data_IF_764635841420
#
_entry.id   IF_764635841420
#
_cell.length_a   1.000
_cell.length_b   1.000
_cell.length_c   1.000
_cell.angle_alpha   90.00
_cell.angle_beta   90.00
_cell.angle_gamma   90.00
#
_symmetry.space_group_name_H-M   'P 1'
#
loop_
_entity.id
_entity.type
_entity.pdbx_description
1 polymer ?
#
# COMPACT_ATOMS: atom_id res chain seq x y z
N UNK A 1 11.07 13.15 -5.77
CA UNK A 1 10.68 11.90 -4.95
C UNK A 1 10.88 10.95 -6.20
N UNK A 2 10.53 9.88 -6.03
CA UNK A 2 10.82 8.47 -6.93
C UNK A 2 9.42 7.52 -6.62
N UNK A 3 8.85 7.25 -8.08
CA UNK A 3 8.42 6.62 -8.58
C UNK A 3 7.81 4.86 -7.52
N UNK A 4 7.39 4.88 -6.47
CA UNK A 4 7.56 3.51 -6.51
C UNK A 4 6.19 2.46 -6.31
N UNK A 5 6.37 1.18 -6.45
CA UNK A 5 4.75 0.28 -6.64
C UNK A 5 4.82 -1.14 -5.65
N UNK A 6 4.37 -0.42 -4.77
CA UNK A 6 3.93 -1.58 -3.83
C UNK A 6 3.09 -2.40 -4.18
N UNK A 7 3.70 -3.78 -4.03
CA UNK A 7 2.74 -5.23 -4.08
C UNK A 7 2.65 -5.72 -2.99
N UNK A 8 1.32 -6.24 -2.92
CA UNK A 8 1.08 -6.85 -1.08
C UNK A 8 1.02 -8.37 -2.09
N UNK A 9 1.10 -9.26 -0.81
CA UNK A 9 0.56 -10.43 -0.71
C UNK A 9 -0.72 -11.17 -0.80
N UNK A 10 -1.10 -11.37 -1.80
CA UNK A 10 -2.63 -12.28 -1.97
C UNK A 10 -3.53 -10.89 -1.80
N UNK A 11 -3.40 -9.69 -2.43
CA UNK A 11 -4.45 -9.17 -2.23
C UNK A 11 -5.42 -9.57 -3.29
N UNK A 12 -6.89 -8.92 -2.38
CA UNK A 12 -7.80 -9.18 -3.34
C UNK A 12 -7.74 -10.94 -3.88
N UNK A 13 -7.31 -11.70 -2.88
CA UNK A 13 -7.44 -13.32 -3.15
C UNK A 13 -7.78 -13.58 -1.49
N UNK A 14 -8.17 -14.77 -1.77
CA UNK A 14 -7.98 -15.71 -0.25
C UNK A 14 -8.47 -14.90 0.92
N UNK A 15 -9.86 -13.81 0.44
CA UNK A 15 -10.08 -13.42 1.88
C UNK A 15 -9.23 -11.58 2.34
N UNK A 16 -8.41 -11.69 1.76
CA UNK A 16 -7.21 -10.26 2.05
C UNK A 16 -8.29 -9.73 1.22
N UNK A 17 -9.07 -8.78 1.63
CA UNK A 17 -9.46 -7.61 0.69
C UNK A 17 -9.32 -6.11 1.11
N UNK A 18 -9.30 -4.53 0.40
CA UNK A 18 -9.27 -3.49 1.17
C UNK A 18 -10.01 -2.75 -0.32
N UNK A 19 -10.76 -1.83 0.14
CA UNK A 19 -11.36 -1.02 -1.00
C UNK A 19 -10.37 -0.37 -1.72
N UNK A 20 -10.86 -0.58 -2.97
CA UNK A 20 -9.24 0.71 -3.53
C UNK A 20 -9.38 2.01 -3.15
N UNK A 21 -10.51 2.43 -2.89
CA UNK A 21 -10.55 4.09 -2.76
C UNK A 21 -9.79 4.38 -1.36
N UNK A 22 -10.01 3.46 -0.07
CA UNK A 22 -9.37 3.26 1.19
C UNK A 22 -8.12 2.92 1.37
N UNK A 23 -7.33 2.17 0.04
CA UNK A 23 -6.23 1.87 0.22
C UNK A 23 -5.48 3.23 -0.48
N UNK A 24 -5.95 4.36 -1.16
CA UNK A 24 -5.77 5.53 -1.90
C UNK A 24 -5.16 6.46 -0.76
N UNK A 25 -6.42 6.84 0.19
CA UNK A 25 -6.73 7.42 1.49
C UNK A 25 -5.43 7.44 2.62
N UNK A 26 -5.89 5.58 3.07
CA UNK A 26 -4.36 5.89 3.64
C UNK A 26 -2.88 5.86 3.77
N UNK A 27 -2.72 5.54 2.22
CA UNK A 27 -1.12 6.31 1.43
C UNK A 27 -1.69 7.68 1.15
N UNK A 28 -2.38 8.03 1.43
CA UNK A 28 -2.68 9.77 1.43
C UNK A 28 -1.99 10.34 2.87
N UNK A 29 -2.90 9.45 4.05
CA UNK A 29 -2.72 9.95 5.24
C UNK A 29 -1.10 9.26 5.62
N UNK A 30 -0.56 8.80 5.06
CA UNK A 30 1.21 8.75 5.37
C UNK A 30 1.63 9.50 4.70
N UNK A 31 1.05 10.25 4.10
CA UNK A 31 2.19 11.70 3.33
C UNK A 31 2.81 11.39 2.10
N UNK A 32 2.18 10.22 1.34
CA UNK A 32 2.88 9.33 0.25
C UNK A 32 2.15 9.98 -0.88
N UNK A 33 3.00 10.74 -2.23
CA UNK A 33 2.60 11.20 -3.12
C UNK A 33 1.88 10.57 -3.98
N UNK A 34 0.59 10.96 -4.40
CA UNK A 34 0.22 10.74 -6.10
C UNK A 34 -0.59 9.22 -5.67
N UNK A 35 -1.07 8.76 -5.02
CA UNK A 35 -1.23 7.34 -4.81
C UNK A 35 -2.17 7.00 -5.82
N UNK A 36 -2.21 5.91 -6.46
CA UNK A 36 -2.93 5.22 -7.52
C UNK A 36 -2.69 3.77 -7.77
N UNK A 37 -3.68 2.69 -8.02
CA UNK A 37 -4.31 1.88 -7.82
C UNK A 37 -4.68 1.31 -9.51
N UNK A 38 -4.01 0.16 -10.05
CA UNK A 38 -4.42 -0.03 -10.93
C UNK A 38 -5.68 -1.40 -10.99
N UNK A 39 -6.44 -0.97 -11.79
CA UNK A 39 -7.54 -1.99 -11.60
C UNK A 39 -7.83 -2.46 -9.87
N UNK A 40 -8.80 -3.70 -9.75
CA UNK A 40 -8.94 -4.08 -8.51
C UNK A 40 -8.15 -4.98 -8.03
N UNK A 41 -6.26 -4.47 -8.29
CA UNK A 41 -5.25 -5.48 -7.59
C UNK A 41 -5.27 -5.70 -6.17
N UNK A 42 -5.35 -4.27 -6.12
CA UNK A 42 -4.80 -3.88 -4.61
C UNK A 42 -3.55 -2.79 -4.00
N UNK A 43 -2.90 -3.51 -5.25
CA UNK A 43 -1.62 -2.75 -5.43
C UNK A 43 -1.41 -1.06 -5.68
N UNK A 44 -0.34 -0.47 -5.27
CA UNK A 44 0.16 0.59 -5.06
C UNK A 44 0.96 1.20 -5.75
N UNK A 45 0.60 2.62 -6.38
CA UNK A 45 1.58 3.45 -6.98
C UNK A 45 1.72 4.79 -6.91
N UNK A 46 3.01 4.83 -5.80
CA UNK A 46 3.12 6.20 -4.89
C UNK A 46 4.62 7.15 -5.49
N UNK A 47 4.22 8.17 -4.94
CA UNK A 47 5.67 8.77 -5.16
C UNK A 47 6.31 9.13 -3.49
N UNK A 48 7.72 8.48 -3.16
CA UNK A 48 8.05 8.40 -1.93
C UNK A 48 9.48 8.73 -2.23
N UNK A 49 10.16 9.22 -1.44
CA UNK A 49 11.70 9.91 -0.95
C UNK A 49 12.09 8.67 0.18
N UNK A 50 11.49 7.88 0.75
CA UNK A 50 11.52 6.46 2.12
C UNK A 50 12.58 5.96 1.11
N UNK A 51 13.22 5.22 2.04
CA UNK A 51 13.99 4.32 1.37
C UNK A 51 13.21 3.02 1.49
N UNK A 52 13.42 1.88 0.94
CA UNK A 52 12.79 0.66 -0.03
C UNK A 52 12.12 -0.11 1.59
N UNK A 53 13.12 -0.47 2.65
CA UNK A 53 12.98 -1.17 3.53
C UNK A 53 11.87 -0.13 4.50
N UNK A 54 12.07 1.08 4.76
CA UNK A 54 11.36 1.68 5.50
C UNK A 54 9.78 2.35 5.14
N UNK A 55 10.09 1.70 3.82
CA UNK A 55 8.25 1.93 2.99
C UNK A 55 7.74 0.63 3.49
N UNK A 56 8.18 -0.46 3.00
CA UNK A 56 7.63 -1.78 3.16
C UNK A 56 7.16 -1.88 4.53
N UNK A 57 8.13 -1.50 5.43
CA UNK A 57 7.95 -1.65 7.14
C UNK A 57 6.25 -0.67 7.71
N UNK A 58 6.51 0.39 7.04
CA UNK A 58 5.33 1.44 7.08
C UNK A 58 3.91 1.07 6.60
N UNK A 59 4.47 0.59 5.32
CA UNK A 59 2.86 0.06 4.60
C UNK A 59 2.63 -0.76 5.42
N UNK A 60 3.34 -1.61 5.87
CA UNK A 60 2.92 -3.26 6.00
C UNK A 60 2.15 -2.98 7.25
N UNK A 61 2.81 -1.59 8.27
CA UNK A 61 2.04 -1.35 9.72
C UNK A 61 1.18 -0.73 9.49
N UNK A 62 0.89 0.33 8.38
CA UNK A 62 -0.46 0.51 7.94
C UNK A 62 -1.47 0.23 7.62
N UNK A 63 -1.44 -1.25 6.82
CA UNK A 63 -2.48 -2.28 6.14
C UNK A 63 -3.40 -2.29 7.71
N UNK A 64 -2.17 -3.24 8.60
CA UNK A 64 -2.68 -3.60 9.88
C UNK A 64 -3.14 -2.87 10.62
N UNK A 65 -3.02 -1.28 11.50
CA UNK A 65 -4.18 -0.25 11.53
C UNK A 65 -5.12 -0.31 10.95
N UNK A 66 -5.31 -0.09 9.62
CA UNK A 66 -6.34 0.55 8.81
C UNK A 66 -7.26 -0.37 8.64
N UNK A 67 -7.06 -2.01 8.01
CA UNK A 67 -7.38 -2.47 8.06
C UNK A 67 -7.81 -3.68 8.54
N UNK A 68 -6.76 -4.13 9.70
CA UNK A 68 -6.57 -5.16 10.54
C UNK A 68 -6.03 -6.62 9.76
N UNK A 69 -5.55 -6.25 8.34
CA UNK A 69 -4.76 -6.60 7.47
C UNK A 69 -2.98 -7.07 7.91
N UNK A 70 -2.59 -8.50 8.36
CA UNK A 70 -0.94 -8.51 8.19
C UNK A 70 -0.79 -8.94 7.24
N UNK A 71 -0.55 -8.36 6.27
CA UNK A 71 0.35 -8.61 4.47
C UNK A 71 1.58 -8.22 4.78
N UNK A 72 2.48 -8.90 3.86
CA UNK A 72 3.53 -8.55 3.36
C UNK A 72 3.61 -7.96 2.24
N UNK A 73 4.15 -6.31 2.02
CA UNK A 73 4.32 -5.66 1.21
C UNK A 73 5.90 -5.92 -0.02
N UNK A 74 6.25 -5.33 -0.68
CA UNK A 74 7.34 -5.22 -1.44
C UNK A 74 7.55 -4.13 -2.49
N UNK A 75 8.38 -3.39 -2.38
CA UNK A 75 8.30 -2.00 -2.93
C UNK A 75 9.50 -2.12 -4.05
#
# INVERSE_FOLDING_TARGET
MTHRIILFRGMNTGGVRAAVSDLRTMAADMGLGNPRTLLASGNLVVESGKATAALEYDIEAAMEKTFGLKVAAMV
#
